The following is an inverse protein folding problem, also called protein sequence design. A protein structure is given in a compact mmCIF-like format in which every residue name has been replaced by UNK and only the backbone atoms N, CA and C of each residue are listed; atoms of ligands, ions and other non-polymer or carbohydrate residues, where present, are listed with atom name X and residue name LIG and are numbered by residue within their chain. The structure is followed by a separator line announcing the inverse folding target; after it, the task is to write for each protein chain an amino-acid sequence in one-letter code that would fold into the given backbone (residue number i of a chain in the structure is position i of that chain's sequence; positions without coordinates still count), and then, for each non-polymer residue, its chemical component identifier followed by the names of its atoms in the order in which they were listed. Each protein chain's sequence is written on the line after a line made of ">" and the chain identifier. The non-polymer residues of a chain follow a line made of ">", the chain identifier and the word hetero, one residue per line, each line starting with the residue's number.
data_IF_915130770390
#
_entry.id   IF_915130770390
#
_cell.length_a   1.000
_cell.length_b   1.000
_cell.length_c   1.000
_cell.angle_alpha   90.00
_cell.angle_beta   90.00
_cell.angle_gamma   90.00
#
_symmetry.space_group_name_H-M   'P 1'
#
loop_
_entity.id
_entity.type
_entity.pdbx_description
1 polymer ?
#
# COMPACT_ATOMS: atom_id res chain seq x y z
N UNK A 1 14.11 -2.44 25.09
CA UNK A 1 13.50 -3.86 23.80
C UNK A 1 12.62 -4.84 23.85
N UNK A 2 11.86 -4.44 25.62
CA UNK A 2 10.82 -5.81 26.11
C UNK A 2 10.07 -6.10 24.88
N UNK A 3 9.56 -5.20 24.08
CA UNK A 3 8.55 -5.53 22.47
C UNK A 3 8.82 -6.86 21.75
N UNK A 4 10.48 -6.47 21.55
CA UNK A 4 11.47 -7.51 20.77
C UNK A 4 11.56 -8.61 21.85
N UNK A 5 12.53 -8.26 22.88
CA UNK A 5 13.27 -9.42 23.97
C UNK A 5 12.35 -9.90 24.81
N UNK A 6 11.30 -9.67 24.97
CA UNK A 6 9.93 -10.19 26.15
C UNK A 6 8.75 -10.84 25.53
N UNK A 7 8.81 -10.11 24.23
CA UNK A 7 7.03 -10.76 23.70
C UNK A 7 6.21 -9.52 24.05
N UNK A 8 6.40 -8.74 24.58
CA UNK A 8 5.97 -7.28 24.87
C UNK A 8 4.62 -6.61 23.67
N UNK A 9 3.68 -6.55 24.44
CA UNK A 9 2.97 -5.20 23.28
C UNK A 9 3.76 -4.21 22.55
N UNK A 10 3.82 -3.88 22.10
CA UNK A 10 4.49 -2.66 20.92
C UNK A 10 3.98 -1.32 21.87
N UNK A 11 4.71 -0.23 22.20
CA UNK A 11 4.48 1.23 22.48
C UNK A 11 4.00 1.59 21.68
N UNK A 12 3.85 1.33 20.17
CA UNK A 12 3.59 2.43 19.24
C UNK A 12 2.41 1.86 19.19
N UNK A 13 1.42 3.34 18.96
CA UNK A 13 0.17 3.30 18.77
C UNK A 13 0.00 3.14 17.42
N UNK A 14 0.64 3.83 16.78
CA UNK A 14 0.25 3.61 15.02
C UNK A 14 2.20 2.65 14.19
N UNK A 15 1.94 2.28 13.22
CA UNK A 15 2.92 1.69 12.47
C UNK A 15 2.93 2.23 10.92
N UNK A 16 3.55 2.91 10.64
CA UNK A 16 2.98 3.78 9.24
C UNK A 16 4.15 2.32 8.12
N UNK A 17 3.32 1.56 7.38
CA UNK A 17 4.46 0.93 6.59
C UNK A 17 3.97 1.42 4.77
N UNK A 18 4.89 1.95 4.64
CA UNK A 18 5.42 3.20 3.39
C UNK A 18 4.21 3.88 3.23
N UNK A 19 5.06 4.63 2.99
CA UNK A 19 4.31 6.12 2.19
C UNK A 19 4.65 6.45 0.67
N UNK A 20 3.50 6.29 -0.49
CA UNK A 20 4.04 6.85 -1.68
C UNK A 20 3.06 7.75 -2.28
N UNK A 21 3.20 8.09 -3.17
CA UNK A 21 2.31 9.11 -3.72
C UNK A 21 0.51 8.28 -4.15
N UNK A 22 1.37 6.73 -4.73
CA UNK A 22 0.05 6.16 -4.94
C UNK A 22 -0.39 5.23 -4.08
N UNK A 23 0.77 4.39 -3.19
CA UNK A 23 0.24 3.31 -2.48
C UNK A 23 0.87 3.61 -0.96
N UNK A 24 0.44 2.85 -0.15
CA UNK A 24 0.88 2.74 1.19
C UNK A 24 0.16 1.63 1.84
N UNK A 25 0.29 2.05 3.53
CA UNK A 25 -0.52 1.29 4.58
C UNK A 25 -0.28 2.08 5.59
N UNK A 26 -0.87 1.70 6.67
CA UNK A 26 -1.24 2.01 8.12
C UNK A 26 -1.83 0.74 8.77
N UNK A 27 -1.05 0.38 10.16
CA UNK A 27 -1.76 -0.23 11.41
C UNK A 27 -2.35 0.63 12.28
N UNK A 28 -3.04 0.39 13.17
CA UNK A 28 -3.60 1.17 14.34
C UNK A 28 -4.13 0.67 14.89
N UNK A 29 -3.78 -0.27 16.14
CA UNK A 29 -3.67 -1.37 16.71
C UNK A 29 -4.20 -2.13 16.05
N UNK A 30 -5.03 -2.77 16.12
CA UNK A 30 -5.44 -4.11 15.42
C UNK A 30 -5.86 -4.27 14.03
N UNK A 31 -6.37 -2.51 13.36
CA UNK A 31 -7.02 -2.32 12.23
C UNK A 31 -5.32 -1.74 11.59
N UNK A 32 -5.84 -3.00 10.18
CA UNK A 32 -4.59 -2.19 8.81
C UNK A 32 -5.52 -2.01 8.02
N UNK A 33 -5.12 -0.54 7.24
CA UNK A 33 -5.44 0.25 6.35
C UNK A 33 -4.60 0.13 5.15
N UNK A 34 -4.60 -0.41 3.70
CA UNK A 34 -3.92 -0.71 2.47
C UNK A 34 -4.49 0.45 1.78
N UNK A 35 -3.45 0.96 0.83
CA UNK A 35 -4.00 2.41 -0.13
C UNK A 35 -3.07 1.15 -1.73
N UNK A 36 -4.26 0.82 -2.30
CA UNK A 36 -3.59 0.07 -3.54
C UNK A 36 -3.98 0.42 -4.73
N UNK A 37 -3.19 1.90 -4.60
CA UNK A 37 -3.33 2.91 -5.94
C UNK A 37 -2.48 2.13 -7.01
N UNK A 38 -2.29 2.91 -8.34
CA UNK A 38 -1.63 2.19 -9.74
C UNK A 38 -0.23 2.49 -9.27
N UNK A 39 0.44 2.68 -8.12
CA UNK A 39 1.78 2.47 -8.25
C UNK A 39 2.20 0.89 -8.29
N UNK A 40 2.85 0.25 -8.73
CA UNK A 40 3.71 -1.08 -8.89
C UNK A 40 3.35 -1.30 -10.02
N UNK A 41 2.58 -1.45 -11.04
CA UNK A 41 2.71 -2.31 -12.41
C UNK A 41 3.54 -1.80 -13.55
N UNK A 42 4.52 -1.11 -13.32
CA UNK A 42 5.58 -0.61 -14.30
C UNK A 42 5.99 -1.76 -14.89
N UNK A 43 5.89 -2.87 -14.74
CA UNK A 43 6.16 -4.47 -15.03
C UNK A 43 4.39 -4.93 -15.89
N UNK A 44 4.49 -3.91 -17.25
CA UNK A 44 3.87 -4.00 -17.88
C UNK A 44 4.22 -5.31 -18.61
N UNK A 45 3.19 -6.18 -18.47
CA UNK A 45 2.71 -7.45 -19.67
C UNK A 45 2.21 -7.16 -20.56
N UNK A 46 2.72 -7.00 -21.45
CA UNK A 46 2.78 -6.57 -22.95
C UNK A 46 1.20 -7.31 -23.49
N UNK A 47 1.19 -8.74 -23.03
CA UNK A 47 0.09 -9.38 -23.24
C UNK A 47 -0.77 -9.22 -22.86
N UNK A 48 -1.14 -8.97 -21.64
CA UNK A 48 -2.61 -8.11 -20.80
C UNK A 48 -3.35 -7.23 -21.79
N UNK A 49 -4.32 -7.43 -21.85
CA UNK A 49 -5.46 -6.40 -22.75
C UNK A 49 -5.82 -5.04 -21.49
N UNK A 50 -5.70 -4.10 -21.86
CA UNK A 50 -6.29 -2.66 -21.46
C UNK A 50 -7.42 -3.28 -20.68
N UNK A 51 -8.51 -4.12 -21.05
CA UNK A 51 -9.40 -4.25 -19.93
C UNK A 51 -9.12 -4.79 -18.94
N UNK A 52 -8.22 -5.88 -19.06
CA UNK A 52 -7.86 -6.61 -18.27
C UNK A 52 -6.77 -6.06 -16.90
N UNK A 53 -6.03 -4.87 -17.28
CA UNK A 53 -5.44 -4.10 -16.50
C UNK A 53 -6.32 -3.05 -16.38
N UNK A 54 -7.30 -2.59 -16.52
CA UNK A 54 -8.37 -1.77 -15.93
C UNK A 54 -9.34 -2.28 -15.03
N UNK A 55 -9.72 -3.74 -14.85
CA UNK A 55 -10.36 -5.08 -13.96
C UNK A 55 -9.39 -5.08 -12.92
N UNK A 56 -7.66 -4.84 -12.90
CA UNK A 56 -6.96 -5.37 -11.88
C UNK A 56 -7.23 -3.67 -11.21
N UNK A 57 -7.07 -2.50 -11.83
CA UNK A 57 -7.12 -1.29 -11.13
C UNK A 57 -8.96 -1.07 -10.25
N UNK A 58 -9.78 -1.70 -10.41
CA UNK A 58 -10.94 -1.33 -10.19
C UNK A 58 -11.73 -2.56 -8.99
N UNK A 59 -10.61 -3.18 -8.35
CA UNK A 59 -10.64 -3.70 -6.94
C UNK A 59 -10.48 -2.79 -6.25
N UNK A 60 -11.25 -2.62 -5.26
CA UNK A 60 -11.10 -1.39 -3.98
C UNK A 60 -9.93 -1.11 -4.40
N UNK A 61 -9.30 0.60 -4.04
CA UNK A 61 -7.90 1.29 -4.13
C UNK A 61 -7.80 1.73 -2.36
N UNK A 62 -8.80 0.92 -1.55
CA UNK A 62 -8.57 0.81 -0.37
C UNK A 62 -9.19 -0.69 0.86
N UNK A 63 -8.58 -1.19 0.88
CA UNK A 63 -8.79 -2.25 1.92
C UNK A 63 -8.43 -2.18 3.69
N UNK A 64 -9.44 -2.71 3.98
CA UNK A 64 -9.41 -2.66 5.57
C UNK A 64 -9.44 -4.02 6.38
N UNK A 65 -8.53 -4.31 7.33
CA UNK A 65 -8.60 -5.67 8.03
C UNK A 65 -8.21 -5.73 9.56
N UNK A 66 -9.24 -6.24 9.92
CA UNK A 66 -8.70 -6.64 11.27
C UNK A 66 -7.66 -7.58 12.15
N UNK A 67 -6.55 -7.25 12.24
CA UNK A 67 -5.65 -8.50 12.20
C UNK A 67 -5.82 -9.10 13.54
N UNK A 68 -6.55 -8.79 14.36
CA UNK A 68 -7.46 -9.75 15.69
C UNK A 68 -8.30 -10.99 15.01
N UNK A 69 -8.90 -10.12 13.75
CA UNK A 69 -10.11 -11.50 13.72
C UNK A 69 -8.97 -12.70 12.17
N UNK A 70 -8.56 -11.65 11.69
CA UNK A 70 -8.20 -12.01 10.44
C UNK A 70 -6.92 -11.77 9.71
N UNK A 71 -5.92 -12.35 10.58
CA UNK A 71 -4.22 -12.03 10.46
C UNK A 71 -4.01 -12.43 9.33
N UNK A 72 -4.44 -13.40 8.38
CA UNK A 72 -4.38 -13.34 6.73
C UNK A 72 -4.81 -12.28 6.21
N UNK A 73 -5.32 -11.37 6.51
CA UNK A 73 -6.01 -10.41 5.34
C UNK A 73 -7.04 -10.98 4.63
N UNK A 74 -7.93 -11.91 4.38
CA UNK A 74 -8.13 -12.27 3.70
C UNK A 74 -9.59 -11.54 3.46
N UNK A 75 -10.17 -11.08 4.22
CA UNK A 75 -11.36 -10.16 3.86
C UNK A 75 -11.16 -8.85 4.23
N UNK A 76 -11.42 -8.33 3.23
CA UNK A 76 -11.84 -6.69 2.98
C UNK A 76 -12.68 -6.32 3.75
N UNK A 77 -12.85 -5.86 4.52
CA UNK A 77 -14.03 -4.86 5.52
C UNK A 77 -14.15 -3.03 5.17
N UNK A 78 -13.76 -2.91 4.17
CA UNK A 78 -13.43 -1.44 4.05
C UNK A 78 -14.54 -1.04 3.98
N UNK A 79 -16.06 -1.22 2.86
CA UNK A 79 -17.02 -1.51 2.52
C UNK A 79 -18.43 -1.15 3.91
N UNK A 80 -17.71 -1.77 4.67
CA UNK A 80 -18.56 -2.23 5.84
C UNK A 80 -17.76 -1.27 7.02
N UNK A 81 -17.33 -0.77 6.99
CA UNK A 81 -16.82 -0.26 7.85
C UNK A 81 -15.76 1.83 7.22
N UNK A 82 -16.91 2.27 6.79
CA UNK A 82 -16.18 3.36 5.85
C UNK A 82 -15.81 4.99 7.21
N UNK A 83 -16.20 4.88 8.57
CA UNK A 83 -16.19 5.68 9.52
C UNK A 83 -14.54 5.03 9.57
N UNK A 84 -13.75 4.07 9.94
CA UNK A 84 -12.67 3.34 10.38
C UNK A 84 -12.00 3.43 8.99
N UNK A 85 -12.50 3.63 8.06
CA UNK A 85 -11.25 3.48 6.97
C UNK A 85 -11.15 5.59 6.44
N UNK A 86 -12.29 6.10 7.43
CA UNK A 86 -12.22 7.26 6.93
C UNK A 86 -10.90 8.01 7.98
N UNK A 87 -11.41 6.78 9.39
CA UNK A 87 -9.91 7.26 10.59
C UNK A 87 -8.66 7.13 10.33
N UNK A 88 -8.65 5.62 9.55
CA UNK A 88 -6.95 5.75 9.35
C UNK A 88 -6.52 6.44 8.02
N UNK A 89 -7.48 6.44 7.32
CA UNK A 89 -6.82 7.68 6.17
C UNK A 89 -6.18 8.68 6.68
N UNK A 90 -6.89 9.14 7.36
CA UNK A 90 -6.90 10.89 8.03
C UNK A 90 -5.33 10.61 8.59
N UNK A 91 -5.51 9.46 9.28
CA UNK A 91 -3.68 8.83 10.21
C UNK A 91 -3.06 8.75 9.64
N UNK A 92 -3.06 7.95 8.52
CA UNK A 92 -2.07 7.64 6.81
C UNK A 92 -1.50 9.20 6.94
N UNK A 93 -2.67 10.37 6.33
CA UNK A 93 -2.25 11.47 5.23
C UNK A 93 -1.29 11.92 6.32
N UNK A 94 -1.65 12.22 7.74
CA UNK A 94 -1.10 13.01 8.74
C UNK A 94 0.19 12.44 9.02
N UNK A 95 0.59 11.38 8.72
CA UNK A 95 2.12 10.81 8.72
C UNK A 95 2.86 10.86 7.59
N UNK A 96 2.22 10.99 6.55
CA UNK A 96 2.56 10.69 5.18
C UNK A 96 3.13 12.04 4.87
N UNK A 97 2.51 13.40 4.80
CA UNK A 97 2.72 14.74 4.44
C UNK A 97 3.97 15.29 5.33
N UNK A 98 4.51 14.25 5.97
CA UNK A 98 5.55 14.37 6.76
C UNK A 98 6.84 14.11 5.84
N UNK A 99 6.92 13.10 4.95
CA UNK A 99 8.12 12.74 3.82
C UNK A 99 8.08 13.69 3.45
N UNK A 100 9.38 13.91 2.63
CA UNK A 100 9.62 14.84 1.40
C UNK A 100 9.38 14.43 0.22
N UNK A 101 8.64 15.07 -0.48
CA UNK A 101 8.11 14.42 -2.27
C UNK A 101 9.31 13.98 -2.86
N UNK A 102 8.79 12.24 -3.31
CA UNK A 102 9.88 11.93 -4.27
C UNK A 102 10.61 12.93 -5.59
N UNK A 103 11.53 12.41 -5.72
CA UNK A 103 12.18 13.27 -6.68
C UNK A 103 12.10 11.96 -7.79
N UNK A 104 10.78 11.91 -8.69
CA UNK A 104 10.45 10.86 -9.65
C UNK A 104 10.41 11.72 -11.06
N UNK A 105 11.46 11.38 -11.97
CA UNK A 105 11.36 11.81 -13.21
C UNK A 105 10.02 10.87 -14.23
N UNK A 106 9.57 11.42 -14.94
CA UNK A 106 8.56 10.72 -15.80
C UNK A 106 10.04 9.67 -16.41
N UNK A 107 9.52 8.49 -16.94
CA UNK A 107 10.37 7.78 -17.87
C UNK A 107 10.80 8.39 -18.88
N UNK A 108 11.85 8.65 -19.41
CA UNK A 108 12.14 8.98 -21.15
C UNK A 108 11.53 8.34 -21.84
N UNK A 109 10.91 9.23 -23.00
CA UNK A 109 10.65 9.04 -24.00
C UNK A 109 11.52 7.68 -24.82
N UNK A 110 10.88 6.74 -25.02
CA UNK A 110 11.41 5.64 -26.12
C UNK A 110 12.84 4.47 -24.77
N UNK A 111 12.54 4.27 -23.50
CA UNK A 111 13.49 3.91 -22.81
C UNK A 111 12.57 2.50 -22.94
N UNK A 112 13.68 1.18 -23.29
CA UNK A 112 12.72 -0.22 -23.38
C UNK A 112 13.98 -0.50 -22.23
N UNK A 113 13.41 -1.46 -20.82
CA UNK A 113 13.59 -2.21 -20.08
C UNK A 113 14.35 -3.57 -21.02
N UNK A 114 15.51 -3.83 -20.85
CA UNK A 114 16.27 -4.49 -21.50
C UNK A 114 16.18 -6.11 -20.93
N UNK A 115 15.46 -6.80 -21.83
CA UNK A 115 15.00 -8.25 -21.63
C UNK A 115 15.84 -9.13 -20.47
N UNK A 116 17.09 -9.31 -20.59
CA UNK A 116 18.13 -9.22 -19.66
C UNK A 116 18.69 -8.23 -18.68
N UNK A 117 18.57 -8.23 -17.29
CA UNK A 117 19.89 -7.21 -16.86
C UNK A 117 21.03 -7.34 -16.95
N UNK A 118 21.79 -6.13 -17.65
CA UNK A 118 23.53 -6.24 -17.69
C UNK A 118 24.11 -6.73 -19.17
N UNK A 119 22.92 -6.65 -19.98
CA UNK A 119 23.59 -7.09 -21.26
C UNK A 119 23.63 -5.43 -22.15
N UNK A 120 24.81 -4.99 -22.74
CA UNK A 120 24.77 -4.10 -23.27
C UNK A 120 25.19 -4.23 -24.85
#
# INVERSE_FOLDING_TARGET
>A
WATIAEGKASPHEEILINATPTTGAIRVGDWKLVLNGDGHNDEVNENESESARRGARSRDNVELFNLADDSAEKRNLASMNPEKVKQLHARYRALATQAVPPSIKPKASGFKSPKVWGEQ
#
